data_IF_645767317697
#
_entry.id   IF_645767317697
#
_cell.length_a   1.000
_cell.length_b   1.000
_cell.length_c   1.000
_cell.angle_alpha   90.00
_cell.angle_beta   90.00
_cell.angle_gamma   90.00
#
_symmetry.space_group_name_H-M   'P 1'
#
loop_
_entity.id
_entity.type
_entity.pdbx_description
1 polymer ?
#
# COMPACT_ATOMS: atom_id res chain seq x y z
N UNK A 1 28.27 6.65 10.23
CA UNK A 1 29.38 6.93 9.39
C UNK A 1 29.44 6.10 7.49
N UNK A 2 28.76 6.97 6.57
CA UNK A 2 28.36 6.58 5.95
C UNK A 2 29.20 6.53 4.96
N UNK A 3 29.73 4.65 4.71
CA UNK A 3 31.39 5.07 3.86
C UNK A 3 30.89 5.75 2.16
N UNK A 4 30.97 6.76 1.91
CA UNK A 4 31.23 6.99 0.12
C UNK A 4 31.83 6.01 -0.24
N UNK A 5 30.99 5.72 -0.47
CA UNK A 5 31.95 4.62 -2.22
C UNK A 5 32.16 5.11 -3.23
N UNK A 6 33.46 4.09 -3.05
CA UNK A 6 34.45 4.71 -4.13
C UNK A 6 34.14 4.81 -5.75
N UNK A 7 34.97 5.59 -6.57
CA UNK A 7 34.95 5.70 -7.76
C UNK A 7 34.81 4.00 -8.34
N UNK A 8 36.40 3.54 -8.17
CA UNK A 8 35.72 2.55 -8.72
C UNK A 8 35.01 1.09 -8.75
N UNK A 9 34.16 0.97 -7.37
CA UNK A 9 33.65 0.42 -6.96
C UNK A 9 32.00 0.38 -7.72
N UNK A 10 31.93 2.12 -7.89
CA UNK A 10 30.92 2.24 -8.54
C UNK A 10 30.92 2.17 -10.03
N UNK A 11 31.76 2.08 -10.97
CA UNK A 11 32.62 1.74 -12.53
C UNK A 11 32.62 -0.12 -12.46
N UNK A 12 33.22 -0.43 -11.45
CA UNK A 12 32.79 -2.26 -11.42
C UNK A 12 31.38 -2.34 -11.29
N UNK A 13 30.53 -1.87 -10.90
CA UNK A 13 29.11 -2.25 -10.06
C UNK A 13 28.64 -2.06 -11.49
N UNK A 14 28.91 -0.85 -12.06
CA UNK A 14 28.06 0.12 -13.83
C UNK A 14 28.46 -1.60 -14.80
N UNK A 15 29.98 -1.78 -14.87
CA UNK A 15 30.09 -2.83 -15.79
C UNK A 15 29.48 -4.04 -15.46
N UNK A 16 29.23 -4.36 -14.49
CA UNK A 16 28.81 -5.74 -13.64
C UNK A 16 27.34 -5.49 -14.10
N UNK A 17 26.66 -4.54 -14.34
CA UNK A 17 25.20 -4.44 -14.62
C UNK A 17 24.92 -4.35 -16.30
N UNK A 18 25.91 -3.61 -17.06
CA UNK A 18 26.01 -3.89 -18.07
C UNK A 18 25.99 -4.88 -18.56
N UNK A 19 27.20 -6.17 -18.03
CA UNK A 19 27.33 -7.54 -18.51
C UNK A 19 25.81 -8.42 -18.17
N UNK A 20 25.63 -8.00 -16.78
CA UNK A 20 24.10 -9.42 -16.26
C UNK A 20 22.86 -8.75 -16.95
N UNK A 21 22.86 -7.44 -17.81
CA UNK A 21 22.03 -7.06 -18.93
C UNK A 21 21.83 -7.12 -20.14
N UNK A 22 23.09 -7.87 -20.73
CA UNK A 22 23.52 -8.43 -22.21
C UNK A 22 23.15 -9.34 -22.02
N UNK A 23 23.31 -10.23 -21.01
CA UNK A 23 23.06 -11.86 -20.55
C UNK A 23 21.56 -12.06 -20.54
N UNK A 24 21.00 -11.44 -19.64
CA UNK A 24 19.13 -11.10 -19.67
C UNK A 24 18.69 -10.99 -20.99
N UNK A 25 19.61 -10.35 -21.96
CA UNK A 25 18.76 -9.74 -23.36
C UNK A 25 19.10 -10.98 -23.84
N UNK A 26 20.33 -11.97 -24.04
CA UNK A 26 20.62 -12.96 -24.78
C UNK A 26 19.48 -13.94 -24.09
N UNK A 27 19.38 -14.44 -22.79
CA UNK A 27 18.57 -15.33 -22.44
C UNK A 27 17.23 -14.93 -23.07
N UNK A 28 16.36 -13.71 -22.50
CA UNK A 28 14.95 -13.16 -23.15
C UNK A 28 14.68 -13.29 -24.31
N UNK A 29 15.67 -12.81 -25.32
CA UNK A 29 15.84 -13.17 -26.81
C UNK A 29 15.62 -15.06 -27.72
N UNK A 30 16.62 -15.89 -26.51
CA UNK A 30 16.90 -17.25 -26.67
C UNK A 30 15.26 -18.08 -26.56
N UNK A 31 14.95 -17.58 -25.33
CA UNK A 31 13.53 -17.56 -24.78
C UNK A 31 12.29 -17.28 -26.10
N UNK A 32 11.92 -16.23 -26.23
CA UNK A 32 11.09 -15.90 -26.99
C UNK A 32 11.22 -16.46 -28.87
N UNK A 33 12.61 -16.84 -29.01
CA UNK A 33 12.38 -17.50 -30.13
C UNK A 33 12.05 -19.10 -29.83
N UNK A 34 12.78 -19.53 -28.94
CA UNK A 34 12.07 -21.36 -28.56
C UNK A 34 10.54 -21.01 -28.20
N UNK A 35 9.93 -19.96 -27.95
CA UNK A 35 8.38 -19.86 -27.57
C UNK A 35 7.79 -19.57 -28.94
N UNK A 36 8.08 -18.79 -30.10
CA UNK A 36 7.69 -18.51 -31.06
C UNK A 36 7.46 -19.62 -32.05
N UNK A 37 8.27 -20.74 -31.98
CA UNK A 37 8.28 -21.67 -32.65
C UNK A 37 7.43 -22.75 -32.28
N UNK A 38 7.41 -23.38 -30.96
CA UNK A 38 6.18 -23.72 -30.24
C UNK A 38 4.85 -23.07 -30.43
N UNK A 39 4.31 -21.34 -30.89
CA UNK A 39 3.44 -20.55 -30.92
C UNK A 39 2.68 -21.41 -32.57
N UNK A 40 3.54 -21.49 -33.30
CA UNK A 40 3.49 -21.96 -34.66
C UNK A 40 2.81 -23.27 -34.56
N UNK A 41 3.06 -24.16 -34.15
CA UNK A 41 2.35 -25.60 -33.58
C UNK A 41 1.54 -25.64 -33.13
N UNK A 42 0.36 -26.57 -33.64
CA UNK A 42 -1.21 -26.76 -32.93
C UNK A 42 -1.36 -26.79 -31.55
N UNK A 43 -2.23 -26.34 -31.32
CA UNK A 43 -2.98 -26.84 -29.72
C UNK A 43 -2.96 -28.23 -29.48
N UNK A 44 -3.29 -29.24 -30.24
CA UNK A 44 -3.46 -30.96 -30.29
C UNK A 44 -2.57 -31.40 -30.28
N UNK A 45 -1.63 -31.05 -31.29
CA UNK A 45 -0.32 -31.44 -31.36
C UNK A 45 0.63 -31.51 -30.33
N UNK A 46 0.59 -30.32 -29.14
CA UNK A 46 1.48 -29.86 -28.17
C UNK A 46 1.19 -30.81 -27.24
N UNK A 47 -0.25 -30.61 -26.95
CA UNK A 47 -1.28 -31.30 -25.96
C UNK A 47 -0.67 -32.96 -25.87
N UNK A 48 -0.74 -33.35 -27.45
CA UNK A 48 -0.46 -34.86 -27.51
C UNK A 48 1.01 -35.47 -27.11
N UNK A 49 1.68 -34.25 -27.41
CA UNK A 49 3.72 -34.48 -27.30
C UNK A 49 3.91 -34.59 -25.93
N UNK A 50 3.24 -33.73 -25.30
CA UNK A 50 3.56 -33.49 -23.47
C UNK A 50 2.08 -34.62 -22.51
N UNK A 51 1.39 -35.27 -23.40
CA UNK A 51 0.44 -36.30 -22.62
C UNK A 51 -0.46 -35.23 -21.72
N UNK A 52 -0.79 -34.25 -21.98
CA UNK A 52 -1.44 -33.48 -21.03
C UNK A 52 -2.69 -33.37 -21.61
N UNK A 53 -3.84 -33.37 -20.70
CA UNK A 53 -5.01 -33.48 -21.35
C UNK A 53 -5.56 -31.81 -21.54
N UNK A 54 -6.84 -31.84 -22.50
CA UNK A 54 -7.32 -30.48 -23.03
C UNK A 54 -7.85 -29.66 -21.63
N UNK A 55 -6.98 -28.23 -21.74
CA UNK A 55 -7.39 -27.26 -20.37
C UNK A 55 -8.93 -26.63 -20.25
N UNK A 56 -9.84 -26.96 -21.64
CA UNK A 56 -11.10 -26.52 -21.31
C UNK A 56 -11.89 -28.23 -20.77
N UNK A 57 -11.37 -29.09 -20.50
CA UNK A 57 -11.99 -30.22 -20.10
C UNK A 57 -12.33 -30.65 -18.57
N UNK A 58 -10.95 -30.07 -17.92
CA UNK A 58 -10.65 -30.16 -17.12
C UNK A 58 -11.81 -29.83 -15.95
N UNK A 59 -11.67 -31.03 -14.78
CA UNK A 59 -12.90 -30.44 -13.53
C UNK A 59 -12.16 -30.77 -12.37
N UNK A 60 -12.80 -30.27 -11.09
CA UNK A 60 -12.20 -29.74 -9.70
C UNK A 60 -11.13 -31.14 -9.26
N UNK A 61 -10.45 -30.56 -8.72
CA UNK A 61 -9.26 -31.48 -8.50
C UNK A 61 -8.29 -32.62 -9.47
N UNK A 62 -8.66 -32.21 -10.57
CA UNK A 62 -7.39 -31.98 -11.73
C UNK A 62 -6.36 -31.57 -11.35
N UNK A 63 -5.13 -32.35 -11.67
CA UNK A 63 -3.55 -31.56 -11.49
C UNK A 63 -3.25 -31.06 -13.07
N UNK A 64 -3.19 -29.67 -12.55
CA UNK A 64 -2.58 -28.38 -13.14
C UNK A 64 -1.42 -28.23 -13.59
N UNK A 65 -0.66 -28.37 -12.42
CA UNK A 65 0.96 -28.60 -12.92
C UNK A 65 1.54 -28.96 -13.98
N UNK A 66 1.06 -30.00 -14.78
CA UNK A 66 2.07 -30.23 -15.65
C UNK A 66 1.65 -29.39 -17.03
N UNK A 67 0.40 -28.02 -16.52
CA UNK A 67 0.72 -27.17 -17.96
C UNK A 67 2.02 -26.02 -17.07
N UNK A 68 2.85 -26.15 -16.11
CA UNK A 68 3.56 -25.02 -15.52
C UNK A 68 4.82 -25.30 -16.10
N UNK A 69 4.94 -26.20 -16.85
CA UNK A 69 6.45 -26.89 -17.51
C UNK A 69 6.89 -25.71 -18.50
N UNK A 70 7.96 -24.72 -18.67
CA UNK A 70 8.80 -24.57 -19.54
C UNK A 70 8.64 -25.14 -21.12
N UNK A 71 8.49 -25.97 -21.37
CA UNK A 71 8.23 -26.64 -22.53
C UNK A 71 6.27 -26.43 -23.27
N UNK A 72 5.71 -26.00 -21.98
CA UNK A 72 4.19 -25.44 -22.59
C UNK A 72 4.17 -24.13 -22.80
N UNK A 73 3.66 -23.91 -23.88
CA UNK A 73 3.23 -22.17 -24.55
C UNK A 73 2.43 -21.80 -23.46
N UNK A 74 2.59 -20.12 -24.04
CA UNK A 74 2.15 -19.42 -22.44
C UNK A 74 0.51 -19.72 -22.90
N UNK A 75 -0.07 -19.36 -24.46
CA UNK A 75 -1.56 -19.66 -24.36
C UNK A 75 -1.94 -20.64 -23.99
N UNK A 76 -1.35 -21.98 -23.85
CA UNK A 76 -2.13 -23.06 -22.73
C UNK A 76 -2.03 -23.14 -21.61
N UNK A 77 -0.77 -22.29 -20.91
CA UNK A 77 -0.97 -22.12 -19.59
C UNK A 77 -1.97 -21.31 -19.12
N UNK A 78 -2.15 -20.15 -19.54
CA UNK A 78 -3.45 -19.32 -19.37
C UNK A 78 -4.13 -19.57 -18.83
N UNK A 79 -5.15 -21.00 -20.87
CA UNK A 79 -6.04 -21.54 -20.72
C UNK A 79 -6.37 -22.42 -19.03
N UNK A 80 -5.27 -23.15 -19.22
CA UNK A 80 -5.35 -24.17 -18.15
C UNK A 80 -5.72 -23.39 -16.76
N UNK A 81 -5.01 -22.19 -16.45
CA UNK A 81 -4.92 -21.46 -15.15
C UNK A 81 -6.41 -20.56 -15.33
N UNK A 82 -6.80 -20.05 -16.16
CA UNK A 82 -8.37 -19.81 -16.18
C UNK A 82 -9.33 -20.16 -16.07
N UNK A 83 -9.35 -22.09 -16.19
CA UNK A 83 -10.35 -23.42 -15.61
C UNK A 83 -10.00 -23.60 -14.26
N UNK A 84 -8.60 -23.52 -13.74
CA UNK A 84 -8.28 -23.23 -12.17
C UNK A 84 -9.08 -22.27 -11.50
N UNK A 85 -9.02 -21.10 -12.02
CA UNK A 85 -9.61 -20.69 -11.08
C UNK A 85 -10.95 -20.24 -11.04
N UNK A 86 -11.43 -20.69 -12.01
CA UNK A 86 -13.02 -21.19 -12.16
C UNK A 86 -13.38 -22.58 -11.06
N UNK A 87 -12.94 -22.80 -10.93
CA UNK A 87 -12.84 -24.59 -10.79
C UNK A 87 -12.86 -24.76 -9.32
N UNK A 88 -11.91 -23.56 -8.71
CA UNK A 88 -11.36 -24.04 -7.64
C UNK A 88 -11.67 -22.92 -6.66
N UNK A 89 -13.10 -23.33 -5.91
CA UNK A 89 -13.45 -22.37 -4.96
C UNK A 89 -12.22 -21.24 -3.70
N UNK A 90 -11.97 -21.96 -3.65
CA UNK A 90 -11.09 -21.72 -2.62
C UNK A 90 -9.96 -20.51 -2.89
N UNK A 91 -9.34 -20.67 -4.24
CA UNK A 91 -9.08 -19.45 -5.10
C UNK A 91 -9.28 -18.10 -5.13
N UNK A 92 -10.69 -18.19 -5.06
CA UNK A 92 -11.83 -17.58 -4.81
C UNK A 92 -12.51 -16.37 -3.52
N UNK A 93 -11.90 -16.81 -2.65
CA UNK A 93 -12.50 -16.79 -1.43
C UNK A 93 -11.15 -15.50 -0.74
N UNK A 94 -11.99 -14.47 -0.56
CA UNK A 94 -11.09 -13.37 -0.06
C UNK A 94 -11.72 -13.32 1.20
N UNK A 95 -10.97 -14.21 2.10
CA UNK A 95 -11.33 -14.57 3.72
C UNK A 95 -10.84 -13.51 4.53
N UNK A 96 -10.37 -12.32 4.12
CA UNK A 96 -10.54 -10.90 5.17
C UNK A 96 -9.08 -10.63 5.57
N UNK A 97 -8.37 -11.92 5.67
CA UNK A 97 -7.18 -12.10 6.17
C UNK A 97 -5.98 -11.08 5.48
N UNK A 98 -6.40 -11.26 4.48
CA UNK A 98 -5.42 -9.85 3.21
C UNK A 98 -5.38 -8.68 3.92
N UNK A 99 -4.79 -8.32 4.77
CA UNK A 99 -4.59 -6.48 5.52
C UNK A 99 -4.34 -5.57 4.34
N UNK A 100 -3.79 -5.86 3.01
CA UNK A 100 -3.30 -5.13 1.89
C UNK A 100 -4.29 -5.57 0.62
N UNK A 101 -5.67 -6.14 0.61
CA UNK A 101 -6.64 -6.73 -0.24
C UNK A 101 -7.63 -5.65 -0.49
N UNK A 102 -7.75 -4.70 0.24
CA UNK A 102 -8.97 -3.54 0.14
C UNK A 102 -8.53 -2.58 -1.02
N UNK A 103 -9.19 -2.08 -1.34
CA UNK A 103 -8.82 -0.45 -1.88
C UNK A 103 -8.40 0.97 -0.91
N UNK A 104 -7.60 1.28 -0.75
CA UNK A 104 -6.65 2.34 -0.41
C UNK A 104 -6.53 3.60 -0.41
N UNK A 105 -6.74 3.47 -2.13
CA UNK A 105 -7.17 4.89 -2.54
C UNK A 105 -8.45 5.50 -2.18
N UNK A 106 -8.12 5.84 -1.66
CA UNK A 106 -8.74 6.98 -0.31
C UNK A 106 -9.44 7.89 -1.31
N UNK A 107 -10.22 8.27 -2.31
CA UNK A 107 -11.08 9.19 -3.02
C UNK A 107 -12.26 8.86 -1.97
N UNK A 108 -12.81 7.84 -1.64
CA UNK A 108 -14.06 7.55 -0.65
C UNK A 108 -13.88 8.15 0.16
N UNK A 109 -12.49 8.36 1.30
CA UNK A 109 -12.93 8.91 2.80
C UNK A 109 -12.82 10.27 2.78
N UNK A 110 -12.46 11.36 1.40
CA UNK A 110 -12.32 12.92 1.28
C UNK A 110 -14.08 13.50 0.62
N UNK A 111 -14.76 13.43 1.58
CA UNK A 111 -15.86 13.90 1.61
C UNK A 111 -15.29 15.70 0.90
N UNK A 112 -15.84 15.72 0.35
CA UNK A 112 -15.88 17.50 -0.78
C UNK A 112 -16.28 18.46 0.64
N UNK A 113 -14.62 18.92 0.93
CA UNK A 113 -14.26 20.39 1.65
C UNK A 113 -14.05 19.64 2.83
N UNK A 114 -13.01 18.50 3.13
CA UNK A 114 -12.92 18.16 4.52
C UNK A 114 -11.62 18.98 4.74
N UNK A 115 -11.93 19.94 5.69
CA UNK A 115 -10.58 21.04 6.33
C UNK A 115 -10.18 20.56 7.60
N UNK A 116 -9.21 20.72 7.58
CA UNK A 116 -8.58 20.65 9.23
C UNK A 116 -8.93 22.16 9.77
N UNK A 117 -9.49 21.69 11.25
CA UNK A 117 -9.38 23.34 11.84
C UNK A 117 -8.22 24.07 12.32
N UNK A 118 -6.63 23.40 11.52
CA UNK A 118 -5.84 24.18 11.82
C UNK A 118 -5.30 25.08 10.62
N UNK A 119 -5.27 26.48 10.98
CA UNK A 119 -5.00 27.82 9.91
C UNK A 119 -3.64 27.69 10.14
N UNK A 120 -2.56 26.94 8.45
CA UNK A 120 -1.31 27.24 8.44
C UNK A 120 -0.60 28.95 9.00
N UNK A 121 0.06 29.20 9.95
CA UNK A 121 0.72 30.13 10.18
C UNK A 121 0.04 30.93 11.40
N UNK A 122 -1.42 30.41 11.31
CA UNK A 122 -2.04 31.08 12.39
C UNK A 122 -2.31 30.34 13.71
N UNK A 123 -2.30 28.74 13.76
CA UNK A 123 -3.28 28.01 14.45
C UNK A 123 -3.69 27.37 14.35
N UNK A 124 -4.85 27.18 16.10
CA UNK A 124 -6.32 27.06 15.95
C UNK A 124 -7.12 27.90 16.44
N UNK A 125 -6.44 29.11 15.86
CA UNK A 125 -7.57 30.51 16.80
C UNK A 125 -8.45 30.32 16.16
N UNK A 126 -9.54 29.82 15.02
CA UNK A 126 -10.90 30.00 14.85
C UNK A 126 -11.83 29.61 15.69
N UNK A 127 -11.10 27.75 16.10
CA UNK A 127 -11.72 27.27 17.09
C UNK A 127 -11.67 28.15 18.69
N UNK A 128 -10.56 28.33 18.94
CA UNK A 128 -10.19 29.18 20.25
C UNK A 128 -11.40 30.27 20.43
N UNK A 129 -11.68 30.87 19.48
CA UNK A 129 -12.40 32.29 19.39
C UNK A 129 -13.72 31.70 19.44
N UNK A 130 -14.27 30.85 18.71
CA UNK A 130 -15.54 29.86 18.77
C UNK A 130 -15.44 29.60 19.93
N UNK A 131 -14.94 28.71 21.03
CA UNK A 131 -14.95 28.30 22.22
C UNK A 131 -15.16 29.60 23.01
N UNK A 132 -14.66 30.76 23.11
CA UNK A 132 -14.55 31.47 23.76
C UNK A 132 -15.90 32.93 23.88
N UNK A 133 -16.21 32.95 22.39
CA UNK A 133 -17.68 33.02 22.39
C UNK A 133 -18.79 32.35 22.42
N UNK A 134 -18.78 31.21 22.86
CA UNK A 134 -19.72 30.25 23.33
C UNK A 134 -19.53 30.25 25.06
N UNK A 135 -18.83 30.72 25.48
CA UNK A 135 -17.93 30.99 26.93
C UNK A 135 -18.58 32.41 27.74
N UNK A 136 -18.97 33.38 26.24
CA UNK A 136 -19.29 35.03 26.73
C UNK A 136 -21.09 34.51 26.68
N UNK A 137 -21.32 33.67 26.42
CA UNK A 137 -23.14 33.63 26.24
C UNK A 137 -23.15 32.80 26.99
N UNK A 138 -22.84 31.80 27.88
CA UNK A 138 -23.09 30.85 28.97
C UNK A 138 -22.74 31.70 29.84
N UNK A 139 -22.37 33.50 30.31
CA UNK A 139 -22.51 34.24 31.66
C UNK A 139 -23.66 34.42 32.38
N UNK A 140 -23.80 33.68 33.20
CA UNK A 140 -25.05 33.88 34.23
C UNK A 140 -25.08 35.35 34.62
N UNK A 141 -26.26 36.05 34.35
CA UNK A 141 -26.21 37.66 35.21
C UNK A 141 -26.16 37.43 36.59
N UNK A 142 -25.09 36.97 37.85
CA UNK A 142 -25.18 36.93 38.83
C UNK A 142 -24.85 37.88 39.91
N UNK A 143 -26.59 38.59 39.90
CA UNK A 143 -26.18 39.51 41.49
C UNK A 143 -25.65 38.83 42.21
N UNK A 144 -24.67 39.17 43.09
CA UNK A 144 -23.96 38.92 44.37
C UNK A 144 -25.34 39.42 45.43
N UNK A 145 -25.96 38.19 45.70
CA UNK A 145 -26.54 38.43 47.29
C UNK A 145 -26.26 37.24 48.43
N UNK A 146 -25.15 37.71 49.28
CA UNK A 146 -24.79 37.13 50.44
C UNK A 146 -24.83 35.02 50.20
N UNK A 147 -23.67 35.25 50.65
CA UNK A 147 -23.22 33.45 51.04
C UNK A 147 -23.93 33.05 52.55
N UNK A 148 -24.57 31.90 52.00
CA UNK A 148 -24.37 31.00 53.70
C UNK A 148 -25.73 29.90 52.88
N UNK A 149 -24.47 28.93 52.77
CA UNK A 149 -25.39 27.30 53.36
C UNK A 149 -23.97 26.57 52.51
N UNK A 150 -23.75 25.48 53.60
CA UNK A 150 -22.31 24.40 53.80
C UNK A 150 -22.05 23.55 52.63
N UNK A 151 -21.45 22.75 52.50
CA UNK A 151 -21.06 21.68 51.45
C UNK A 151 -21.76 20.71 51.44
N UNK A 152 -22.02 20.56 50.11
CA UNK A 152 -22.51 19.15 49.23
C UNK A 152 -21.79 18.82 48.40
N UNK A 153 -21.38 17.86 48.98
CA UNK A 153 -20.72 16.75 48.30
C UNK A 153 -21.69 15.85 47.21
N UNK A 154 -21.14 16.41 45.76
CA UNK A 154 -21.69 15.78 44.33
C UNK A 154 -20.19 14.58 43.83
N UNK A 155 -20.35 13.58 44.30
CA UNK A 155 -19.10 12.77 43.27
C UNK A 155 -19.24 12.75 42.01
N UNK A 156 -19.33 13.31 41.20
CA UNK A 156 -19.06 13.39 39.74
C UNK A 156 -17.71 11.95 39.56
N UNK A 157 -17.80 10.98 38.47
CA UNK A 157 -17.33 9.93 38.18
C UNK A 157 -15.80 10.58 37.58
N UNK A 158 -15.04 10.79 37.93
CA UNK A 158 -13.80 11.21 37.22
C UNK A 158 -13.67 9.84 35.63
N UNK A 159 -13.18 10.11 34.78
CA UNK A 159 -13.09 9.13 33.32
C UNK A 159 -11.54 8.78 34.14
N UNK A 160 -11.46 7.58 34.41
CA UNK A 160 -10.18 6.97 34.54
C UNK A 160 -8.93 6.77 33.68
N UNK A 161 -8.00 7.93 33.65
CA UNK A 161 -7.25 7.89 32.49
C UNK A 161 -6.38 6.47 32.49
N UNK A 162 -6.24 6.20 31.42
CA UNK A 162 -6.05 4.95 31.23
C UNK A 162 -4.75 4.97 31.02
N UNK A 163 -3.75 4.32 31.98
CA UNK A 163 -2.20 4.63 32.38
C UNK A 163 -1.72 3.81 30.96
N UNK A 164 -1.29 4.57 30.04
CA UNK A 164 -0.06 4.33 29.35
C UNK A 164 0.86 3.36 29.42
N UNK A 165 0.51 1.73 28.91
CA UNK A 165 1.78 0.98 29.24
C UNK A 165 2.64 1.63 28.53
N UNK A 166 3.98 2.03 28.84
CA UNK A 166 5.53 2.51 28.16
C UNK A 166 5.60 0.86 27.11
N UNK A 167 4.86 0.92 25.89
CA UNK A 167 5.95 -0.52 25.43
C UNK A 167 7.00 -0.12 24.50
N UNK A 168 8.24 -0.20 25.24
CA UNK A 168 9.27 -0.47 24.42
C UNK A 168 9.42 -0.45 23.14
N UNK A 169 9.24 0.57 22.47
CA UNK A 169 9.34 0.56 20.85
C UNK A 169 11.16 0.30 20.40
N UNK A 170 11.26 -1.06 20.12
CA UNK A 170 12.43 -1.45 19.59
C UNK A 170 12.45 -0.49 17.98
N UNK A 171 13.36 0.45 17.88
CA UNK A 171 13.67 1.01 16.37
C UNK A 171 14.28 0.26 15.42
N UNK A 172 13.60 0.18 14.42
CA UNK A 172 14.33 -0.65 13.48
C UNK A 172 14.97 0.96 12.36
N UNK A 173 16.76 0.20 12.41
CA UNK A 173 17.55 1.36 11.85
C UNK A 173 17.08 1.03 10.30
N UNK A 174 16.58 1.55 9.48
CA UNK A 174 16.66 2.23 8.51
C UNK A 174 16.28 3.49 7.99
N UNK A 175 16.94 4.32 7.84
CA UNK A 175 17.13 5.86 7.60
C UNK A 175 17.08 5.77 6.11
N UNK A 176 16.17 5.44 5.19
CA UNK A 176 16.69 5.62 3.87
C UNK A 176 16.58 7.33 3.50
N UNK A 177 17.92 7.68 3.45
CA UNK A 177 18.21 8.96 2.72
C UNK A 177 17.32 9.45 1.48
N UNK A 178 15.93 9.88 1.80
CA UNK A 178 15.55 10.58 0.87
C UNK A 178 15.67 12.06 0.75
N UNK A 179 16.54 12.63 0.38
CA UNK A 179 17.00 14.12 -0.21
C UNK A 179 16.22 14.55 -1.11
N UNK A 180 15.06 15.38 -0.48
CA UNK A 180 13.90 15.71 -1.63
C UNK A 180 14.86 16.89 -2.37
N UNK A 181 14.83 16.69 -3.85
CA UNK A 181 15.81 17.46 -4.85
C UNK A 181 15.31 19.03 -4.44
N UNK A 182 16.07 19.98 -4.57
CA UNK A 182 15.18 21.41 -3.83
C UNK A 182 14.42 21.71 -5.47
N UNK A 183 12.70 21.57 -4.91
CA UNK A 183 12.28 22.49 -6.13
C UNK A 183 12.20 23.92 -6.19
N UNK A 184 13.15 24.97 -7.00
CA UNK A 184 13.35 26.04 -6.67
C UNK A 184 11.42 26.76 -7.82
N UNK A 185 11.08 26.99 -6.63
CA UNK A 185 9.73 28.04 -6.97
C UNK A 185 9.99 29.43 -7.70
N UNK A 186 9.59 29.74 -8.09
CA UNK A 186 10.02 30.99 -8.71
C UNK A 186 8.22 31.58 -8.27
N UNK A 187 8.59 32.47 -7.82
CA UNK A 187 7.72 33.45 -7.51
C UNK A 187 7.45 34.55 -8.24
N UNK A 188 6.67 35.05 -9.24
CA UNK A 188 6.32 36.17 -9.83
C UNK A 188 5.16 36.97 -9.48
N UNK A 189 5.64 38.75 -9.22
CA UNK A 189 5.05 39.38 -8.14
C UNK A 189 4.16 40.43 -9.63
N UNK A 190 3.49 40.63 -9.84
CA UNK A 190 2.77 41.85 -10.85
C UNK A 190 2.73 42.85 -10.18
N UNK A 191 3.47 43.76 -10.80
CA UNK A 191 3.54 45.13 -10.08
C UNK A 191 2.72 46.20 -10.85
#
# INVERSE_FOLDING_TARGET
MSQVRDFWSRRKAAVQKEAQAEQTAIETQAFASQQAELEEKSDAEILAELNLPDPNQLQCGDDVSGFMAKAVPDRLRRRALRRLWRLNPVLANVDGLVDYGEDYTDAACVIENIQTAYQVGKGMLAHVEALAAEAEKDEPDVSIEELQHGPILVEDPIPKAVTLVESEVEEPEEEADFHPAPRRMKIEFEG
#
